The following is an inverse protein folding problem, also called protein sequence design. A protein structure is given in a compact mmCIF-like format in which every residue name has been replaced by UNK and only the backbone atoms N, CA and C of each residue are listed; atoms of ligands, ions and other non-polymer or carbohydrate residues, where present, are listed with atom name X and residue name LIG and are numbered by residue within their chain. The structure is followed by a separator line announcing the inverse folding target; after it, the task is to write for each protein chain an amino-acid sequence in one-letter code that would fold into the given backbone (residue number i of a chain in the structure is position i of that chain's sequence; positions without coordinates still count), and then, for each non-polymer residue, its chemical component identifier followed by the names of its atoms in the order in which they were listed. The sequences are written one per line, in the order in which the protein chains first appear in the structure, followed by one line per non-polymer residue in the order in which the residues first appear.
data_IF_663362385176
#
_entry.id   IF_663362385176
#
_cell.length_a   1.000
_cell.length_b   1.000
_cell.length_c   1.000
_cell.angle_alpha   90.00
_cell.angle_beta   90.00
_cell.angle_gamma   90.00
#
_symmetry.space_group_name_H-M   'P 1'
#
loop_
_entity.id
_entity.type
_entity.pdbx_description
1 polymer ?
#
# COMPACT_ATOMS: atom_id res chain seq x y z
N UNK A 1 -5.52 47.28 36.92
CA UNK A 1 -4.56 45.72 36.73
C UNK A 1 -5.85 45.08 36.68
N UNK A 2 -7.11 45.26 36.74
CA UNK A 2 -8.15 43.81 36.19
C UNK A 2 -8.10 42.87 34.90
N UNK A 3 -7.72 44.10 33.56
CA UNK A 3 -8.23 43.82 32.34
C UNK A 3 -6.99 42.63 32.16
N UNK A 4 -5.72 42.28 32.51
CA UNK A 4 -4.89 41.43 32.18
C UNK A 4 -5.20 39.91 32.42
N UNK A 5 -5.99 39.73 33.19
CA UNK A 5 -6.43 38.09 33.80
C UNK A 5 -7.27 37.66 32.73
N UNK A 6 -8.10 38.68 32.24
CA UNK A 6 -9.41 38.30 31.57
C UNK A 6 -8.24 37.40 29.88
N UNK A 7 -7.51 38.74 29.63
CA UNK A 7 -6.77 38.27 28.16
C UNK A 7 -6.07 36.99 28.23
N UNK A 8 -5.17 37.25 29.11
CA UNK A 8 -4.74 35.80 29.43
C UNK A 8 -5.27 34.18 28.88
N UNK A 9 -6.61 34.69 30.26
CA UNK A 9 -7.28 33.11 29.96
C UNK A 9 -7.93 33.06 28.47
N UNK A 10 -8.34 34.16 27.75
CA UNK A 10 -8.88 34.60 26.26
C UNK A 10 -7.90 33.33 25.19
N UNK A 11 -6.70 34.01 25.72
CA UNK A 11 -5.83 33.62 24.45
C UNK A 11 -5.39 31.83 24.86
N UNK A 12 -5.40 31.81 26.05
CA UNK A 12 -5.22 30.22 26.05
C UNK A 12 -6.55 29.23 25.92
N UNK A 13 -7.66 29.91 26.04
CA UNK A 13 -8.87 29.38 25.29
C UNK A 13 -8.58 29.29 23.83
N UNK A 14 -7.99 29.88 23.05
CA UNK A 14 -7.97 29.94 21.48
C UNK A 14 -7.04 29.35 21.34
N UNK A 15 -6.10 29.24 22.47
CA UNK A 15 -4.62 28.48 21.67
C UNK A 15 -5.12 26.28 22.14
N UNK A 16 -5.85 26.17 22.99
CA UNK A 16 -6.63 25.00 23.20
C UNK A 16 -7.71 24.86 22.17
N UNK A 17 -8.30 25.46 21.49
CA UNK A 17 -9.34 25.32 20.61
C UNK A 17 -8.28 24.85 19.24
N UNK A 18 -7.06 25.40 18.98
CA UNK A 18 -6.37 24.98 17.61
C UNK A 18 -5.87 23.38 17.80
N UNK A 19 -5.37 22.78 19.24
CA UNK A 19 -5.33 21.62 18.64
C UNK A 19 -6.16 20.79 18.49
N UNK A 20 -7.62 20.52 18.32
CA UNK A 20 -8.47 19.75 18.00
C UNK A 20 -8.32 19.43 16.44
N UNK A 21 -7.85 19.96 15.32
CA UNK A 21 -7.53 19.32 14.44
C UNK A 21 -6.53 18.61 13.64
N UNK A 22 -6.11 18.25 14.25
CA UNK A 22 -5.24 16.81 14.43
C UNK A 22 -5.59 15.45 14.12
N UNK A 23 -6.73 15.63 13.02
CA UNK A 23 -7.19 14.32 12.44
C UNK A 23 -6.02 13.78 11.61
N UNK A 24 -5.11 13.27 11.92
CA UNK A 24 -4.40 12.14 11.05
C UNK A 24 -5.17 11.29 9.96
N UNK A 25 -5.42 11.57 8.93
CA UNK A 25 -6.11 10.72 8.07
C UNK A 25 -5.44 9.28 7.57
N UNK A 26 -5.44 8.60 7.74
CA UNK A 26 -4.84 7.34 7.56
C UNK A 26 -4.25 6.96 5.74
N UNK A 27 -3.06 7.07 5.80
CA UNK A 27 -2.89 6.77 4.11
C UNK A 27 -3.14 5.18 3.71
N UNK A 28 -3.21 5.18 2.38
CA UNK A 28 -3.33 4.51 1.50
C UNK A 28 -2.54 3.42 1.59
N UNK A 29 -2.70 2.17 1.64
CA UNK A 29 -1.54 1.24 1.56
C UNK A 29 -2.16 0.16 0.43
N UNK A 30 -1.40 0.35 -0.92
CA UNK A 30 -1.39 0.01 -2.13
C UNK A 30 0.09 -0.93 -2.65
N UNK A 31 -0.03 -1.82 -3.28
CA UNK A 31 0.94 -2.26 -4.07
C UNK A 31 0.50 -2.17 -5.05
N UNK A 32 1.42 -1.48 -6.10
CA UNK A 32 1.61 -1.31 -7.37
C UNK A 32 3.00 -2.22 -8.38
N UNK A 33 2.51 -3.24 -9.18
CA UNK A 33 3.33 -3.72 -9.77
C UNK A 33 3.52 -3.50 -11.21
N UNK A 34 4.46 -2.87 -11.93
CA UNK A 34 5.10 -2.53 -12.99
C UNK A 34 5.24 -4.08 -13.92
N UNK A 35 4.49 -3.97 -14.96
CA UNK A 35 4.60 -5.75 -15.72
C UNK A 35 5.45 -4.55 -17.33
N UNK A 36 6.74 -5.30 -17.46
CA UNK A 36 7.73 -5.33 -18.94
C UNK A 36 7.69 -6.78 -19.15
N UNK A 37 7.81 -6.02 -20.12
CA UNK A 37 8.81 -7.42 -21.25
C UNK A 37 10.18 -7.42 -21.60
N UNK A 38 10.69 -8.14 -22.42
CA UNK A 38 12.66 -8.02 -22.20
C UNK A 38 13.02 -7.18 -22.93
N UNK A 39 12.07 -6.18 -23.54
CA UNK A 39 12.50 -5.12 -24.18
C UNK A 39 12.15 -4.13 -22.92
N UNK A 40 11.34 -3.91 -22.49
CA UNK A 40 11.20 -3.31 -20.92
C UNK A 40 9.84 -2.34 -21.13
N UNK A 41 9.20 -2.73 -22.92
CA UNK A 41 7.84 -2.31 -22.89
C UNK A 41 6.90 -2.84 -21.70
N UNK A 42 5.76 -1.69 -21.73
CA UNK A 42 4.78 -1.99 -20.38
C UNK A 42 3.96 -3.29 -21.43
N UNK A 43 3.41 -4.41 -20.60
CA UNK A 43 2.93 -5.41 -20.53
C UNK A 43 1.20 -5.07 -20.39
N UNK A 44 0.33 -4.96 -21.00
CA UNK A 44 -1.03 -4.98 -20.26
C UNK A 44 -1.59 -6.08 -20.44
N UNK A 45 -2.82 -6.25 -19.69
CA UNK A 45 -3.55 -7.48 -19.50
C UNK A 45 -2.81 -8.94 -19.25
N UNK A 46 -1.95 -8.71 -18.42
CA UNK A 46 -0.95 -9.35 -18.11
C UNK A 46 -1.88 -9.67 -16.26
N UNK A 47 -1.98 -11.12 -16.21
CA UNK A 47 -2.46 -11.84 -14.90
C UNK A 47 -1.87 -11.36 -13.82
N UNK A 48 -1.69 -11.34 -12.55
CA UNK A 48 -0.97 -10.78 -11.42
C UNK A 48 -1.56 -11.19 -10.33
N UNK A 49 -0.86 -11.92 -9.61
CA UNK A 49 -0.93 -13.11 -8.26
C UNK A 49 -0.16 -12.48 -7.18
N UNK A 50 -1.01 -11.99 -6.47
CA UNK A 50 -0.05 -11.78 -4.93
C UNK A 50 -0.40 -12.62 -4.00
N UNK A 51 0.30 -13.46 -2.87
CA UNK A 51 0.28 -14.49 -2.46
C UNK A 51 1.23 -14.40 -1.05
N UNK A 52 0.93 -14.88 -0.12
CA UNK A 52 1.65 -14.78 1.14
C UNK A 52 2.22 -15.77 1.41
N UNK A 53 3.45 -16.79 1.81
CA UNK A 53 4.15 -17.93 2.05
C UNK A 53 3.83 -17.82 3.35
N UNK A 54 3.07 -19.04 4.37
CA UNK A 54 3.34 -19.21 5.46
C UNK A 54 4.69 -19.86 5.62
N UNK A 55 5.32 -19.52 6.92
CA UNK A 55 6.92 -20.17 7.35
C UNK A 55 6.37 -20.98 8.29
N UNK A 56 5.76 -21.27 8.97
CA UNK A 56 4.30 -22.67 9.06
C UNK A 56 3.59 -23.36 8.01
N UNK A 57 3.42 -24.47 8.42
CA UNK A 57 2.65 -25.39 7.41
C UNK A 57 0.85 -25.33 7.21
N UNK A 58 0.71 -23.98 8.03
CA UNK A 58 -0.66 -23.07 7.58
C UNK A 58 -1.15 -22.90 5.59
N UNK A 59 -1.73 -23.01 5.12
CA UNK A 59 -1.94 -22.92 3.99
C UNK A 59 -1.41 -20.83 3.76
N UNK A 60 -1.30 -20.87 2.22
CA UNK A 60 -1.24 -18.98 2.27
C UNK A 60 -2.31 -18.14 2.73
N UNK A 61 -1.97 -17.57 3.85
CA UNK A 61 -2.64 -16.80 4.29
C UNK A 61 -3.38 -15.29 3.93
N UNK A 62 -2.74 -15.30 2.24
CA UNK A 62 -3.58 -14.50 1.46
C UNK A 62 -2.86 -14.59 0.01
N UNK A 63 -4.49 -14.51 -0.92
CA UNK A 63 -4.25 -14.73 -2.41
C UNK A 63 -5.48 -13.59 -2.71
N UNK A 64 -4.49 -12.54 -3.73
CA UNK A 64 -5.24 -11.51 -4.49
C UNK A 64 -4.86 -11.54 -6.34
N UNK A 65 -5.58 -11.34 -7.10
CA UNK A 65 -5.06 -11.49 -7.74
C UNK A 65 -5.94 -10.18 -8.92
N UNK A 66 -4.86 -9.91 -9.80
CA UNK A 66 -6.02 -8.78 -10.95
C UNK A 66 -4.81 -8.82 -12.30
N UNK A 67 -5.14 -7.56 -13.08
CA UNK A 67 -4.50 -7.59 -14.36
C UNK A 67 -4.27 -6.44 -14.39
N UNK A 68 -3.05 -6.13 -14.91
CA UNK A 68 -2.13 -5.36 -15.55
C UNK A 68 -3.10 -4.44 -16.79
N UNK A 69 -2.84 -3.01 -16.60
CA UNK A 69 -4.03 -2.00 -17.32
C UNK A 69 -2.91 -1.45 -18.54
N UNK A 70 -3.56 -0.75 -19.26
CA UNK A 70 -2.58 -0.57 -20.38
C UNK A 70 -1.41 -0.10 -20.51
N UNK A 71 -0.99 0.59 -19.45
CA UNK A 71 0.30 0.91 -18.87
C UNK A 71 1.05 0.04 -18.17
N UNK A 72 0.84 -1.51 -18.26
CA UNK A 72 1.47 -1.82 -17.54
C UNK A 72 1.33 -2.46 -16.20
N UNK A 73 0.46 -1.44 -15.74
CA UNK A 73 0.75 -1.58 -14.36
C UNK A 73 -0.84 -2.60 -13.77
N UNK A 74 -0.14 -3.15 -12.33
CA UNK A 74 -1.43 -3.91 -11.84
C UNK A 74 -1.36 -3.21 -10.04
N UNK A 75 -2.60 -2.91 -10.18
CA UNK A 75 -2.98 -2.18 -8.68
C UNK A 75 -3.25 -2.80 -7.46
N UNK A 76 -2.99 -3.41 -6.43
CA UNK A 76 -3.83 -4.16 -5.60
C UNK A 76 -3.84 -2.63 -3.99
N UNK A 77 -4.89 -2.84 -3.78
CA UNK A 77 -5.50 -2.15 -2.51
C UNK A 77 -5.34 -2.84 -1.12
N UNK A 78 -5.04 -2.88 -0.20
CA UNK A 78 -4.86 -3.50 0.88
C UNK A 78 -5.13 -2.52 2.53
N UNK A 79 -5.84 -1.57 1.94
CA UNK A 79 -7.11 -1.00 3.05
C UNK A 79 -7.53 -1.77 4.25
N UNK A 80 -8.07 -2.22 3.43
CA UNK A 80 -9.10 -3.75 4.19
C UNK A 80 -8.54 -4.54 5.13
N UNK A 81 -7.60 -4.89 4.13
CA UNK A 81 -6.77 -6.17 5.01
C UNK A 81 -5.68 -5.82 6.18
N UNK A 82 -5.11 -4.13 6.41
CA UNK A 82 -4.29 -3.30 7.41
C UNK A 82 -5.58 -3.23 7.96
N UNK A 83 -5.18 -3.33 9.47
CA UNK A 83 -6.27 -3.42 10.66
C UNK A 83 -5.80 -2.21 11.24
N UNK A 84 -6.38 -1.26 11.66
CA UNK A 84 -5.54 -0.26 12.74
C UNK A 84 -5.00 -1.15 13.87
N UNK A 85 -3.40 -0.91 13.93
CA UNK A 85 -2.82 -1.85 15.07
C UNK A 85 -1.78 -2.83 14.68
N UNK A 86 -2.30 -3.25 13.36
CA UNK A 86 -1.14 -3.95 13.10
C UNK A 86 0.26 -3.71 12.83
N UNK A 87 1.12 -3.42 13.34
CA UNK A 87 2.58 -2.98 12.86
C UNK A 87 3.22 -4.00 12.54
N UNK A 88 3.63 -4.06 11.13
CA UNK A 88 4.27 -5.03 10.46
C UNK A 88 4.62 -4.67 8.75
N UNK A 89 5.19 -5.56 8.39
CA UNK A 89 5.65 -5.42 6.66
C UNK A 89 5.24 -7.18 6.20
N UNK A 90 4.41 -6.94 5.28
CA UNK A 90 4.14 -7.89 4.76
C UNK A 90 4.89 -8.32 3.67
N UNK A 91 5.63 -9.14 3.24
CA UNK A 91 6.54 -9.97 1.78
C UNK A 91 5.51 -10.87 1.10
N UNK A 92 5.53 -10.33 0.15
CA UNK A 92 4.30 -10.97 -0.64
C UNK A 92 5.38 -11.44 -1.70
N UNK A 93 4.97 -12.92 -2.19
CA UNK A 93 5.55 -13.34 -3.96
C UNK A 93 4.59 -12.86 -4.86
N UNK A 94 5.18 -12.60 -5.88
CA UNK A 94 4.10 -12.06 -7.08
C UNK A 94 4.43 -13.20 -8.45
N UNK A 95 3.57 -13.44 -8.98
CA UNK A 95 3.68 -14.27 -10.24
C UNK A 95 2.75 -13.50 -11.48
N UNK A 96 3.07 -13.68 -12.30
CA UNK A 96 2.80 -12.78 -13.58
C UNK A 96 2.79 -13.59 -14.88
N UNK A 97 1.59 -13.56 -15.23
CA UNK A 97 1.63 -14.51 -16.45
C UNK A 97 0.69 -14.10 -17.91
N UNK A 98 1.46 -14.04 -18.79
CA UNK A 98 0.80 -13.77 -20.24
C UNK A 98 0.92 -14.35 -21.46
N UNK A 99 -0.13 -15.11 -21.58
CA UNK A 99 0.20 -16.00 -22.37
C UNK A 99 0.69 -17.23 -21.99
N UNK A 100 1.76 -17.37 -23.05
CA UNK A 100 3.26 -17.87 -22.45
C UNK A 100 4.42 -17.29 -21.78
N UNK A 101 4.03 -15.98 -21.59
CA UNK A 101 5.29 -15.31 -21.01
C UNK A 101 4.97 -15.43 -19.41
N UNK A 102 5.80 -15.55 -18.93
CA UNK A 102 5.79 -15.59 -17.12
C UNK A 102 7.17 -14.76 -16.73
N UNK A 103 6.38 -14.43 -15.57
CA UNK A 103 7.46 -13.71 -14.57
C UNK A 103 7.18 -14.10 -13.06
N UNK A 104 8.12 -13.52 -12.47
CA UNK A 104 8.13 -13.67 -10.73
C UNK A 104 8.87 -12.43 -10.17
N UNK A 105 8.32 -12.46 -8.86
CA UNK A 105 8.64 -11.03 -8.26
C UNK A 105 8.48 -11.48 -6.46
N UNK A 106 8.96 -10.62 -5.56
CA UNK A 106 8.87 -10.23 -4.37
C UNK A 106 8.66 -8.95 -4.08
N UNK A 107 7.55 -8.55 -3.46
CA UNK A 107 7.33 -7.34 -2.82
C UNK A 107 7.21 -7.23 -1.59
N UNK A 108 7.29 -6.01 -0.73
CA UNK A 108 7.35 -5.40 0.81
C UNK A 108 6.32 -4.58 0.63
N UNK A 109 4.88 -5.08 1.41
CA UNK A 109 4.24 -4.12 2.14
C UNK A 109 4.41 -3.56 3.02
N UNK A 110 4.21 -2.24 2.96
CA UNK A 110 4.30 -1.27 4.14
C UNK A 110 2.75 -0.57 4.62
N UNK A 111 2.49 -0.53 5.99
CA UNK A 111 1.23 0.12 5.96
C UNK A 111 1.45 1.97 5.74
N UNK A 112 0.16 2.55 5.04
CA UNK A 112 0.13 4.02 4.86
C UNK A 112 0.99 3.87 3.72
N UNK A 113 1.49 3.04 2.78
CA UNK A 113 2.31 3.57 1.73
C UNK A 113 2.18 2.63 0.56
N UNK A 114 2.97 3.70 -0.70
CA UNK A 114 2.35 2.89 -1.42
C UNK A 114 3.97 2.23 -2.00
N UNK A 115 3.45 0.77 -1.83
CA UNK A 115 5.02 -0.23 -2.49
C UNK A 115 5.34 -0.42 -3.99
N UNK A 116 6.18 -0.58 -4.45
CA UNK A 116 6.15 -0.66 -5.91
C UNK A 116 7.05 -1.81 -6.03
N UNK A 117 6.76 -2.20 -7.11
CA UNK A 117 7.89 -3.90 -7.78
C UNK A 117 7.88 -4.05 -9.05
N UNK A 118 9.07 -4.15 -9.98
CA UNK A 118 8.82 -4.48 -11.43
C UNK A 118 9.00 -5.43 -12.18
N UNK A 119 8.16 -6.76 -12.19
CA UNK A 119 8.67 -7.70 -12.85
C UNK A 119 8.41 -7.80 -14.30
N UNK A 120 9.59 -8.37 -14.47
CA UNK A 120 9.82 -8.93 -15.98
C UNK A 120 9.38 -10.38 -16.53
N UNK A 121 8.22 -10.39 -17.46
CA UNK A 121 7.95 -11.60 -18.04
C UNK A 121 8.59 -11.79 -19.33
N UNK A 122 8.88 -13.09 -19.68
CA UNK A 122 9.69 -13.67 -21.24
C UNK A 122 9.04 -14.71 -21.11
#
# INVERSE_FOLDING_TARGET
MKTNKYIFIGLFSLFAFTMLFACRTKGETIAKIQIRDTNGDPVSAAQVVLYGQSTTSQASVFFDTTSSNAVGEAIFNFDDEYQLGQAGVAVLNIDVQKGTASGSGIIKIEPEAISEETVFVQ
#
